data_IF_308678511285
#
_entry.id   IF_308678511285
#
_cell.length_a   1.000
_cell.length_b   1.000
_cell.length_c   1.000
_cell.angle_alpha   90.00
_cell.angle_beta   90.00
_cell.angle_gamma   90.00
#
_symmetry.space_group_name_H-M   'P 1'
#
loop_
_entity.id
_entity.type
_entity.pdbx_description
1 polymer ?
#
# COMPACT_ATOMS: atom_id res chain seq x y z
N UNK A 1 14.86 9.33 -42.63
CA UNK A 1 15.19 9.57 -41.21
C UNK A 1 13.98 8.73 -40.45
N UNK A 2 14.33 7.84 -39.83
CA UNK A 2 12.75 6.69 -39.83
C UNK A 2 11.95 6.94 -38.37
N UNK A 3 11.16 7.72 -38.10
CA UNK A 3 10.68 8.11 -36.91
C UNK A 3 9.88 6.83 -36.90
N UNK A 4 10.74 5.44 -36.19
CA UNK A 4 9.72 4.53 -35.64
C UNK A 4 9.39 5.34 -34.13
N UNK A 5 8.24 5.71 -34.51
CA UNK A 5 8.08 6.76 -33.41
C UNK A 5 8.07 5.53 -31.87
N UNK A 6 8.43 6.07 -30.90
CA UNK A 6 8.87 5.42 -29.46
C UNK A 6 7.69 4.49 -29.41
N UNK A 7 8.18 2.94 -29.42
CA UNK A 7 6.82 1.81 -29.68
C UNK A 7 7.09 1.41 -27.72
N UNK A 8 5.91 2.08 -27.00
CA UNK A 8 5.88 1.60 -25.65
C UNK A 8 4.72 0.42 -25.78
N UNK A 9 5.15 -0.64 -25.82
CA UNK A 9 4.76 -2.25 -25.51
C UNK A 9 4.36 -2.35 -23.98
N UNK A 10 2.96 -2.72 -23.47
CA UNK A 10 2.97 -3.54 -22.03
C UNK A 10 2.91 -4.56 -22.11
N UNK A 11 2.97 -5.32 -21.35
CA UNK A 11 2.67 -6.82 -20.92
C UNK A 11 2.43 -6.74 -19.13
N UNK A 12 1.23 -7.86 -19.51
CA UNK A 12 0.51 -8.33 -18.21
C UNK A 12 0.71 -9.56 -17.56
N UNK A 13 1.04 -10.22 -16.36
CA UNK A 13 0.64 -11.42 -16.18
C UNK A 13 -0.73 -11.31 -15.16
N UNK A 14 -1.30 -12.59 -14.96
CA UNK A 14 -2.49 -12.70 -14.06
C UNK A 14 -2.22 -14.14 -12.93
N UNK A 15 -2.93 -13.75 -12.19
CA UNK A 15 -3.30 -15.42 -11.34
C UNK A 15 -4.68 -15.94 -11.83
N UNK A 16 -5.10 -17.50 -11.41
CA UNK A 16 -5.95 -17.69 -11.86
C UNK A 16 -6.83 -16.84 -11.72
N UNK A 17 -7.39 -15.86 -10.85
CA UNK A 17 -8.82 -15.32 -10.39
C UNK A 17 -9.25 -13.67 -10.92
N UNK A 18 -7.94 -13.51 -12.04
CA UNK A 18 -7.53 -12.43 -12.58
C UNK A 18 -6.69 -11.18 -12.27
N UNK A 19 -6.52 -11.50 -10.64
CA UNK A 19 -5.22 -10.81 -9.96
C UNK A 19 -4.21 -10.19 -10.76
N UNK A 20 -3.71 -9.00 -11.43
CA UNK A 20 -2.69 -8.66 -12.07
C UNK A 20 -1.39 -8.85 -11.00
N UNK A 21 -0.27 -10.01 -11.19
CA UNK A 21 0.72 -10.41 -10.47
C UNK A 21 2.02 -9.69 -11.51
N UNK A 22 1.96 -8.89 -12.50
CA UNK A 22 3.09 -7.92 -12.86
C UNK A 22 2.40 -7.37 -14.28
N UNK A 23 3.19 -6.30 -14.40
CA UNK A 23 3.48 -5.26 -15.06
C UNK A 23 4.47 -4.90 -15.69
N UNK A 24 4.71 -5.45 -17.11
CA UNK A 24 5.88 -4.73 -17.61
C UNK A 24 5.32 -3.53 -18.53
N UNK A 25 6.20 -2.33 -18.89
CA UNK A 25 6.16 -1.40 -19.89
C UNK A 25 7.72 -1.23 -20.55
N UNK A 26 7.63 -1.78 -21.83
CA UNK A 26 9.04 -1.22 -22.73
C UNK A 26 9.25 0.19 -23.21
N UNK A 27 9.71 0.53 -23.12
CA UNK A 27 9.56 2.15 -23.93
C UNK A 27 10.97 2.79 -24.10
N UNK A 28 11.51 2.64 -25.45
CA UNK A 28 13.03 3.24 -26.15
C UNK A 28 13.98 1.72 -25.59
N UNK A 29 13.50 0.47 -26.00
CA UNK A 29 14.35 -0.25 -25.22
C UNK A 29 14.38 -0.42 -23.56
N UNK A 30 14.04 0.23 -22.81
CA UNK A 30 14.25 0.58 -21.58
C UNK A 30 12.97 -0.16 -20.96
N UNK A 31 12.94 -1.68 -19.82
CA UNK A 31 11.71 -2.10 -19.34
C UNK A 31 11.75 -1.43 -17.78
N UNK A 32 10.39 -0.89 -17.43
CA UNK A 32 9.99 -1.43 -16.14
C UNK A 32 9.27 -2.59 -15.58
N UNK A 33 9.35 -2.74 -14.84
CA UNK A 33 8.66 -3.85 -14.11
C UNK A 33 8.10 -3.37 -12.64
N UNK A 34 6.53 -3.60 -12.94
CA UNK A 34 5.98 -3.41 -11.45
C UNK A 34 5.40 -4.72 -11.09
N UNK A 35 5.35 -5.23 -9.62
CA UNK A 35 4.94 -6.82 -9.70
C UNK A 35 3.74 -6.51 -8.27
N UNK A 36 2.91 -7.31 -8.48
CA UNK A 36 2.24 -7.06 -7.04
C UNK A 36 1.53 -8.17 -6.58
N UNK A 37 1.56 -8.16 -4.93
CA UNK A 37 0.74 -9.78 -4.35
C UNK A 37 -0.59 -8.98 -3.48
N UNK A 38 -1.65 -10.26 -3.53
CA UNK A 38 -2.68 -10.35 -2.68
C UNK A 38 -2.83 -10.63 -1.33
N UNK A 39 -3.79 -10.48 -0.57
CA UNK A 39 -3.70 -11.44 0.33
C UNK A 39 -5.25 -12.04 -0.01
N UNK A 40 -5.64 -13.15 0.76
CA UNK A 40 -6.98 -14.25 0.17
C UNK A 40 -8.26 -13.63 -0.35
N UNK A 41 -8.46 -12.61 0.11
CA UNK A 41 -9.67 -11.46 -0.34
C UNK A 41 -9.44 -10.73 -1.90
N UNK A 42 -8.48 -11.49 -2.47
CA UNK A 42 -7.80 -10.59 -3.75
C UNK A 42 -7.35 -8.95 -3.41
N UNK A 43 -6.87 -8.86 -2.29
CA UNK A 43 -6.68 -6.96 -1.68
C UNK A 43 -5.08 -7.02 -1.87
N UNK A 44 -4.97 -6.09 -2.31
CA UNK A 44 -3.62 -5.48 -2.55
C UNK A 44 -2.67 -5.65 -1.11
N UNK A 45 -1.37 -6.42 -1.55
CA UNK A 45 -0.66 -6.17 0.17
C UNK A 45 0.35 -5.37 -0.50
N UNK A 46 0.89 -5.56 -1.58
CA UNK A 46 2.06 -4.71 -1.85
C UNK A 46 2.40 -4.33 -3.47
N UNK A 47 2.79 -3.38 -3.86
CA UNK A 47 3.32 -3.59 -5.36
C UNK A 47 4.25 -2.96 -5.02
N UNK A 48 5.80 -3.50 -6.10
CA UNK A 48 6.62 -3.33 -6.25
C UNK A 48 6.96 -2.98 -7.26
N UNK A 49 7.63 -1.65 -7.65
CA UNK A 49 7.99 -0.68 -9.16
C UNK A 49 9.36 -0.65 -8.94
N UNK A 50 10.20 -1.66 -9.44
CA UNK A 50 11.96 -1.48 -9.30
C UNK A 50 12.55 -1.50 -8.80
N UNK A 51 11.48 -1.95 -7.07
CA UNK A 51 12.75 -1.84 -5.63
C UNK A 51 11.87 -0.49 -4.84
N UNK A 52 11.12 0.55 -5.70
CA UNK A 52 9.73 1.15 -4.78
C UNK A 52 8.17 0.21 -4.25
N UNK A 53 8.78 -0.23 -3.04
CA UNK A 53 7.46 -0.90 -2.45
C UNK A 53 7.04 0.15 -1.72
N UNK A 54 5.21 -0.11 -2.19
CA UNK A 54 4.29 0.42 -1.26
C UNK A 54 3.25 -0.96 -0.58
N UNK A 55 3.25 -0.78 0.50
CA UNK A 55 2.18 -1.59 1.46
C UNK A 55 1.00 -1.50 1.57
N UNK A 56 0.38 -2.06 1.79
CA UNK A 56 -1.11 -1.73 2.03
C UNK A 56 -1.88 -2.81 3.12
N UNK A 57 -2.53 -2.70 4.06
CA UNK A 57 -3.37 -3.27 5.21
C UNK A 57 -4.71 -2.71 5.11
N UNK A 58 -5.32 -4.20 5.13
CA UNK A 58 -6.97 -3.83 5.59
C UNK A 58 -7.62 -4.30 6.75
N UNK A 59 -8.79 -4.01 7.26
CA UNK A 59 -9.38 -4.57 8.27
C UNK A 59 -10.30 -6.05 7.65
N UNK A 60 -11.18 -5.96 8.39
CA UNK A 60 -11.86 -7.40 7.92
C UNK A 60 -12.62 -7.54 6.92
N UNK A 61 -13.76 -6.15 6.90
CA UNK A 61 -14.41 -5.61 5.93
C UNK A 61 -13.90 -4.79 4.63
N UNK A 62 -12.76 -4.74 4.55
CA UNK A 62 -12.26 -4.29 3.31
C UNK A 62 -11.54 -3.48 3.22
N UNK A 63 -11.96 -2.28 4.72
CA UNK A 63 -11.55 -1.02 4.39
C UNK A 63 -9.92 -0.56 4.86
N UNK A 64 -9.45 -0.35 4.15
CA UNK A 64 -7.46 0.35 3.96
C UNK A 64 -7.77 1.03 5.34
N UNK A 65 -6.62 -0.13 5.67
CA UNK A 65 -6.32 1.02 7.14
C UNK A 65 -4.97 1.49 7.19
N UNK A 66 -4.08 1.20 6.19
CA UNK A 66 -2.54 1.49 5.69
C UNK A 66 -2.39 1.28 4.62
N UNK A 67 -1.67 2.16 4.12
CA UNK A 67 -0.71 2.45 3.18
C UNK A 67 0.39 3.17 3.16
N UNK A 68 1.52 2.53 2.82
CA UNK A 68 3.09 2.91 2.94
C UNK A 68 3.90 3.69 1.85
N UNK A 69 3.98 4.08 0.78
CA UNK A 69 4.63 4.31 -0.07
C UNK A 69 6.52 4.66 -0.04
N UNK A 70 7.24 4.53 -0.27
CA UNK A 70 8.68 4.79 -0.07
C UNK A 70 8.65 5.68 1.09
N UNK A 71 8.79 5.19 2.41
CA UNK A 71 9.00 5.05 3.85
C UNK A 71 7.53 6.27 4.73
N UNK A 72 7.03 6.40 3.42
CA UNK A 72 5.62 7.90 3.83
C UNK A 72 4.95 6.53 3.93
N UNK A 73 3.90 7.24 5.26
CA UNK A 73 2.63 6.36 5.13
C UNK A 73 1.64 7.10 5.63
N UNK A 74 0.01 6.61 5.38
CA UNK A 74 -1.22 7.16 5.40
C UNK A 74 -1.89 5.91 6.59
N UNK A 75 -2.36 6.74 7.13
CA UNK A 75 -3.68 5.49 8.19
C UNK A 75 -4.97 6.28 8.24
N UNK A 76 -5.68 4.92 8.23
CA UNK A 76 -7.14 5.38 7.73
C UNK A 76 -8.23 5.02 9.02
N UNK A 77 -8.87 5.27 9.30
CA UNK A 77 -9.88 5.19 10.87
C UNK A 77 -11.13 4.92 10.38
N UNK A 78 -11.54 3.96 10.46
CA UNK A 78 -13.22 4.02 10.15
C UNK A 78 -14.25 4.07 11.13
N UNK A 79 -15.27 4.12 10.92
CA UNK A 79 -16.83 3.59 12.10
C UNK A 79 -17.29 2.20 11.46
N UNK A 80 -17.99 1.48 12.58
CA UNK A 80 -19.24 0.78 12.36
C UNK A 80 -19.73 0.57 11.16
N UNK A 81 -19.92 1.50 10.26
CA UNK A 81 -20.80 1.93 9.10
C UNK A 81 -20.16 1.88 7.74
N UNK A 82 -18.71 1.32 7.83
CA UNK A 82 -17.47 1.59 7.20
C UNK A 82 -17.43 3.18 6.53
N UNK A 83 -17.68 4.04 7.37
CA UNK A 83 -17.64 5.37 7.07
C UNK A 83 -16.04 5.76 7.59
N UNK A 84 -15.34 6.69 6.43
CA UNK A 84 -14.22 7.18 6.64
C UNK A 84 -13.95 8.04 7.82
N UNK A 85 -13.44 8.25 9.42
CA UNK A 85 -13.67 9.06 10.24
C UNK A 85 -12.08 9.59 10.48
N UNK A 86 -11.09 9.23 10.10
CA UNK A 86 -9.48 9.77 10.51
C UNK A 86 -8.70 9.48 9.31
N UNK A 87 -8.21 10.53 9.11
CA UNK A 87 -6.85 10.02 8.22
C UNK A 87 -5.90 10.84 8.73
N UNK A 88 -4.46 9.80 8.85
CA UNK A 88 -2.94 10.66 9.32
C UNK A 88 -2.08 9.95 8.11
N UNK A 89 -1.32 11.74 8.10
CA UNK A 89 -0.34 11.08 6.68
C UNK A 89 1.23 11.33 8.17
N UNK A 90 1.77 10.62 8.09
CA UNK A 90 3.09 10.48 8.64
C UNK A 90 4.08 10.45 7.48
N UNK A 91 4.88 11.81 7.58
CA UNK A 91 6.30 11.77 6.76
C UNK A 91 7.40 11.32 7.04
N UNK A 92 8.38 10.35 5.62
CA UNK A 92 9.14 10.04 5.97
C UNK A 92 10.21 10.32 6.87
N UNK A 93 10.18 11.16 8.38
CA UNK A 93 11.31 12.27 8.98
C UNK A 93 10.79 12.05 10.41
N UNK A 94 10.91 10.91 10.80
CA UNK A 94 11.06 10.09 12.97
C UNK A 94 11.45 9.01 12.70
N UNK A 95 12.81 9.04 12.74
CA UNK A 95 13.91 8.37 13.63
C UNK A 95 13.45 7.79 14.61
N UNK A 96 12.18 6.77 15.31
CA UNK A 96 11.81 6.23 16.60
C UNK A 96 13.24 4.97 16.44
N UNK A 97 14.05 5.47 16.94
CA UNK A 97 14.76 4.61 17.38
C UNK A 97 13.68 4.08 18.46
N UNK A 98 13.33 2.47 18.12
CA UNK A 98 12.98 1.39 18.89
C UNK A 98 14.09 0.73 19.74
N UNK A 99 14.50 1.44 21.28
CA UNK A 99 15.17 0.54 22.15
C UNK A 99 13.82 -0.68 22.27
N UNK A 100 14.81 -2.04 21.87
CA UNK A 100 14.11 -3.15 21.75
C UNK A 100 13.84 -3.31 24.25
N UNK A 101 12.78 -3.03 24.27
CA UNK A 101 12.13 -3.61 25.81
C UNK A 101 11.60 -2.77 26.21
N UNK A 102 10.42 -1.92 25.72
CA UNK A 102 9.58 -0.97 26.54
C UNK A 102 8.15 -1.96 25.70
N UNK A 103 7.23 -2.58 27.34
CA UNK A 103 6.14 -2.85 26.81
C UNK A 103 5.14 -1.22 26.68
N UNK A 104 4.65 -1.54 25.17
CA UNK A 104 3.85 -0.50 24.39
C UNK A 104 1.92 -0.67 24.88
N UNK A 105 2.22 -0.52 26.68
CA UNK A 105 0.49 -0.48 27.10
C UNK A 105 0.16 0.76 26.28
N UNK A 106 -0.99 0.66 25.37
CA UNK A 106 -1.70 1.56 24.70
C UNK A 106 -2.96 1.30 25.77
N UNK A 107 -2.91 2.32 27.05
CA UNK A 107 -4.12 2.81 27.47
C UNK A 107 -4.75 3.84 26.81
N UNK A 108 -5.82 3.27 26.07
CA UNK A 108 -6.69 4.42 25.15
C UNK A 108 -7.38 4.82 26.31
N UNK A 109 -7.57 5.89 26.93
CA UNK A 109 -8.44 6.47 27.72
C UNK A 109 -9.69 6.89 27.11
N UNK A 110 -10.58 6.70 26.94
CA UNK A 110 -11.98 7.04 27.00
C UNK A 110 -12.40 8.07 27.91
N UNK A 111 -11.79 9.47 27.77
CA UNK A 111 -13.21 10.43 28.49
C UNK A 111 -14.27 10.40 27.97
N UNK A 112 -15.04 10.49 28.69
CA UNK A 112 -16.87 10.88 28.26
C UNK A 112 -18.03 10.12 29.48
N UNK A 113 -18.61 10.66 30.52
CA UNK A 113 -19.33 9.91 31.37
C UNK A 113 -20.68 9.41 30.38
N UNK A 114 -21.46 8.89 31.30
CA UNK A 114 -23.11 8.88 31.46
C UNK A 114 -23.44 7.80 32.60
N UNK A 115 -24.60 8.38 33.32
CA UNK A 115 -24.96 7.17 33.83
C UNK A 115 -24.39 7.78 35.87
#
# INVERSE_FOLDING_TARGET
MDEAGDIRLTRYSYDAVGNRLSKQVTQAGSTLTTRYQYDSNDRLLSEDSDGLITTYSWDANGNLLKQSPDGNSTTHGWDSHNRLIRRYRQPENRVRTRRPGAAHQTRVTMGGKIG
#
